data_IF_208529211759
#
_entry.id   IF_208529211759
#
_cell.length_a   1.000
_cell.length_b   1.000
_cell.length_c   1.000
_cell.angle_alpha   90.00
_cell.angle_beta   90.00
_cell.angle_gamma   90.00
#
_symmetry.space_group_name_H-M   'P 1'
#
loop_
_entity.id
_entity.type
_entity.pdbx_description
1 polymer ?
#
# COMPACT_ATOMS: atom_id res chain seq x y z
N UNK A 1 3.49 -17.74 7.27
CA UNK A 1 4.29 -18.11 8.09
C UNK A 1 4.61 -17.05 9.24
N UNK A 2 5.36 -17.03 10.32
CA UNK A 2 5.38 -16.25 10.89
C UNK A 2 6.98 -16.23 11.53
N UNK A 3 7.61 -15.11 10.82
CA UNK A 3 9.05 -14.74 10.99
C UNK A 3 9.33 -14.15 12.03
N UNK A 4 9.92 -14.55 13.43
CA UNK A 4 10.72 -13.87 14.41
C UNK A 4 12.26 -13.98 13.83
N UNK A 5 12.81 -12.40 14.19
CA UNK A 5 13.73 -11.94 13.73
C UNK A 5 14.60 -11.01 14.74
N UNK A 6 15.79 -11.20 14.61
CA UNK A 6 16.20 -10.11 15.51
C UNK A 6 16.74 -8.32 14.93
N UNK A 7 16.78 -8.39 13.37
CA UNK A 7 16.45 -7.86 12.44
C UNK A 7 15.63 -6.48 11.92
N UNK A 8 15.35 -5.53 11.79
CA UNK A 8 14.43 -5.05 11.26
C UNK A 8 14.01 -5.50 9.88
N UNK A 9 13.00 -4.57 9.45
CA UNK A 9 12.32 -4.55 8.18
C UNK A 9 13.04 -3.65 7.16
N UNK A 10 14.11 -4.70 6.58
CA UNK A 10 15.25 -3.68 5.58
C UNK A 10 14.76 -5.04 4.55
N UNK A 11 15.64 -4.22 3.55
CA UNK A 11 15.74 -4.85 2.00
C UNK A 11 16.19 -6.29 1.89
N UNK A 12 17.18 -6.42 2.96
CA UNK A 12 17.77 -7.60 3.38
C UNK A 12 17.41 -9.07 3.70
N UNK A 13 16.32 -8.28 4.81
CA UNK A 13 15.19 -8.87 5.36
C UNK A 13 14.24 -9.77 4.63
N UNK A 14 13.26 -8.64 3.69
CA UNK A 14 12.47 -9.10 2.78
C UNK A 14 13.19 -10.16 1.48
N UNK A 15 14.20 -9.54 1.39
CA UNK A 15 14.75 -10.46 0.37
C UNK A 15 14.70 -11.84 0.67
N UNK A 16 15.16 -12.14 2.29
CA UNK A 16 15.38 -13.74 2.37
C UNK A 16 14.02 -14.06 2.88
N UNK A 17 13.29 -13.37 3.28
CA UNK A 17 11.22 -13.77 3.70
C UNK A 17 10.79 -14.71 2.34
N UNK A 18 10.76 -13.55 1.31
CA UNK A 18 9.86 -13.78 -0.24
C UNK A 18 10.90 -15.23 -0.65
N UNK A 19 12.10 -15.08 -0.72
CA UNK A 19 12.63 -16.62 -0.60
C UNK A 19 12.41 -17.74 -0.53
N UNK A 20 12.53 -17.16 0.79
CA UNK A 20 11.27 -18.67 1.30
C UNK A 20 10.42 -18.43 1.01
N UNK A 21 9.12 -17.61 0.86
CA UNK A 21 8.01 -18.08 0.58
C UNK A 21 8.38 -18.69 -1.04
N UNK A 22 8.75 -18.32 -2.08
CA UNK A 22 8.95 -19.09 -2.86
C UNK A 22 9.69 -20.16 -3.19
N UNK A 23 10.25 -20.53 -1.99
CA UNK A 23 11.06 -22.03 -1.95
C UNK A 23 9.55 -22.89 -1.42
N UNK A 24 9.01 -22.73 -0.54
CA UNK A 24 7.90 -23.00 -0.23
C UNK A 24 6.84 -23.43 -0.95
N UNK A 25 6.65 -23.41 -2.82
CA UNK A 25 6.41 -23.49 -3.27
C UNK A 25 5.27 -22.27 -3.93
N UNK A 26 5.32 -21.11 -3.65
CA UNK A 26 4.57 -19.76 -4.03
C UNK A 26 5.60 -19.23 -5.41
N UNK A 27 5.28 -19.92 -6.48
CA UNK A 27 5.83 -20.06 -7.57
C UNK A 27 5.00 -18.57 -8.08
N UNK A 28 4.67 -18.25 -8.15
CA UNK A 28 3.82 -17.16 -9.27
C UNK A 28 2.80 -16.21 -8.21
N UNK A 29 3.30 -14.58 -8.13
CA UNK A 29 2.09 -13.79 -7.61
C UNK A 29 1.79 -12.58 -8.45
N UNK A 30 0.38 -12.89 -8.55
CA UNK A 30 -0.45 -11.54 -9.84
C UNK A 30 -0.36 -10.44 -9.28
N UNK A 31 -0.49 -10.30 -8.27
CA UNK A 31 -0.97 -8.64 -7.61
C UNK A 31 -0.11 -9.01 -6.34
N UNK A 32 0.70 -8.09 -5.93
CA UNK A 32 1.31 -7.90 -4.51
C UNK A 32 1.02 -6.63 -3.74
N UNK A 33 0.28 -6.22 -2.82
CA UNK A 33 0.08 -5.22 -1.89
C UNK A 33 0.56 -4.60 -1.25
N UNK A 34 1.54 -3.90 -0.96
CA UNK A 34 2.88 -3.66 0.36
C UNK A 34 2.24 -1.95 0.92
N UNK A 35 2.92 -2.16 1.61
CA UNK A 35 2.86 -0.51 2.89
C UNK A 35 3.89 0.61 2.37
N UNK A 36 4.76 0.18 1.03
CA UNK A 36 5.95 1.42 0.29
C UNK A 36 6.89 1.11 1.42
N UNK A 37 6.98 0.09 2.33
CA UNK A 37 8.48 -0.40 3.33
C UNK A 37 9.75 -0.49 2.70
N UNK A 38 11.02 0.55 2.81
CA UNK A 38 11.90 0.52 1.90
C UNK A 38 12.32 -0.78 1.54
N UNK A 39 12.56 -0.84 0.42
CA UNK A 39 12.88 -2.30 -0.14
C UNK A 39 12.21 -3.56 -0.24
N UNK A 40 11.09 -3.58 0.01
CA UNK A 40 10.05 -4.66 0.01
C UNK A 40 9.48 -4.02 -1.36
N UNK A 41 9.30 -3.42 -2.20
CA UNK A 41 8.44 -3.69 -3.52
C UNK A 41 9.88 -4.02 -4.41
N UNK A 42 11.27 -3.40 -4.64
CA UNK A 42 12.82 -4.27 -5.00
C UNK A 42 12.26 -5.60 -4.68
N UNK A 43 12.02 -5.78 -3.61
CA UNK A 43 12.41 -7.57 -3.32
C UNK A 43 11.21 -8.34 -3.34
N UNK A 44 9.99 -7.72 -3.89
CA UNK A 44 8.90 -8.68 -4.87
C UNK A 44 9.11 -8.83 -5.87
N UNK A 45 9.19 -7.46 -7.07
CA UNK A 45 9.61 -7.74 -8.38
C UNK A 45 11.12 -8.44 -8.30
N UNK A 46 11.94 -8.66 -7.43
CA UNK A 46 13.27 -9.69 -8.19
C UNK A 46 12.84 -10.93 -7.53
N UNK A 47 11.93 -11.25 -6.78
CA UNK A 47 11.14 -12.55 -6.18
C UNK A 47 10.72 -13.33 -7.62
N UNK A 48 9.45 -12.57 -7.70
CA UNK A 48 8.11 -12.52 -8.95
C UNK A 48 7.91 -11.58 -10.04
N UNK A 49 8.83 -11.40 -10.71
CA UNK A 49 8.79 -10.17 -11.89
C UNK A 49 7.89 -9.85 -12.44
N UNK A 50 6.88 -10.49 -12.88
CA UNK A 50 5.29 -10.60 -13.49
C UNK A 50 4.87 -10.28 -12.34
N UNK A 51 4.59 -9.81 -10.95
CA UNK A 51 4.07 -9.31 -10.11
C UNK A 51 3.60 -7.86 -10.41
N UNK A 52 2.37 -7.35 -10.52
CA UNK A 52 2.03 -6.12 -10.33
C UNK A 52 2.30 -5.74 -8.56
N UNK A 53 2.84 -5.04 -8.46
CA UNK A 53 3.25 -4.23 -6.74
C UNK A 53 2.62 -3.08 -6.74
N UNK A 54 1.66 -2.99 -5.72
CA UNK A 54 0.89 -1.91 -5.64
C UNK A 54 0.83 -1.13 -4.16
N UNK A 55 0.89 -0.24 -3.95
CA UNK A 55 1.02 0.66 -2.52
C UNK A 55 -0.72 -0.33 -1.91
N UNK A 56 -0.80 -0.75 -0.61
CA UNK A 56 -2.16 -0.92 -0.15
C UNK A 56 -3.26 0.48 0.03
N UNK A 57 -4.42 0.40 -0.39
CA UNK A 57 -4.96 1.44 -0.17
C UNK A 57 -5.66 1.50 1.14
N UNK A 58 -5.73 0.65 1.97
CA UNK A 58 -5.77 0.57 3.70
C UNK A 58 -4.60 1.19 4.41
N UNK A 59 -3.09 1.01 4.15
CA UNK A 59 -2.11 1.33 4.59
C UNK A 59 -2.64 2.90 3.99
N UNK A 60 -2.62 3.43 2.96
CA UNK A 60 -2.67 4.70 2.79
C UNK A 60 -3.83 5.42 3.12
N UNK A 61 -4.67 5.24 3.47
CA UNK A 61 -6.09 5.80 3.90
C UNK A 61 -5.73 5.89 5.40
N UNK A 62 -5.15 4.83 6.25
CA UNK A 62 -4.15 5.20 7.69
C UNK A 62 -3.36 5.61 7.75
N UNK A 63 -2.75 5.69 6.52
CA UNK A 63 -1.46 7.32 6.50
C UNK A 63 -2.37 8.60 6.68
N UNK A 64 -2.55 8.88 5.93
CA UNK A 64 -4.00 10.07 5.43
C UNK A 64 -4.11 10.39 7.07
N UNK A 65 -4.87 10.02 7.68
CA UNK A 65 -5.34 9.66 8.98
C UNK A 65 -4.54 10.34 10.00
N UNK A 66 -3.27 10.43 10.05
CA UNK A 66 -2.47 10.54 10.81
C UNK A 66 -2.30 11.80 10.95
N UNK A 67 -2.65 12.55 9.69
CA UNK A 67 -2.42 14.20 9.59
C UNK A 67 -3.54 14.91 9.86
N UNK A 68 -4.69 14.05 10.17
CA UNK A 68 -5.96 14.79 10.53
C UNK A 68 -6.41 14.79 11.83
N UNK A 69 -7.26 15.78 12.32
CA UNK A 69 -7.85 15.85 13.82
C UNK A 69 -8.63 14.33 13.69
N UNK A 70 -8.97 13.89 14.53
CA UNK A 70 -9.97 12.30 15.05
C UNK A 70 -11.20 12.48 14.78
N UNK A 71 -11.42 13.89 15.14
CA UNK A 71 -12.66 14.23 14.35
C UNK A 71 -13.67 14.21 13.30
N UNK A 72 -12.78 13.53 12.19
CA UNK A 72 -12.34 14.25 10.88
C UNK A 72 -12.60 12.96 10.09
N UNK A 73 -11.71 11.87 10.89
CA UNK A 73 -11.56 10.48 10.47
C UNK A 73 -12.48 9.65 9.74
N UNK A 74 -13.93 9.76 10.41
CA UNK A 74 -14.67 8.94 9.42
C UNK A 74 -15.68 10.07 7.88
N UNK A 75 -15.27 11.02 8.25
CA UNK A 75 -15.48 12.20 6.71
C UNK A 75 -14.26 11.68 6.03
N UNK A 76 -13.18 11.85 6.00
CA UNK A 76 -12.04 11.62 5.61
C UNK A 76 -12.15 10.30 4.61
N UNK A 77 -12.24 9.24 5.45
CA UNK A 77 -11.84 7.80 4.87
C UNK A 77 -13.33 7.74 4.42
N UNK A 78 -14.38 8.25 4.36
CA UNK A 78 -15.56 8.33 3.35
C UNK A 78 -15.20 8.88 2.51
N UNK A 79 -14.48 10.30 2.25
CA UNK A 79 -14.56 11.00 0.76
C UNK A 79 -13.19 10.24 0.44
N UNK A 80 -12.17 9.61 0.66
CA UNK A 80 -11.15 9.15 0.27
C UNK A 80 -11.41 7.65 -0.69
N UNK A 81 -12.63 7.04 0.08
CA UNK A 81 -13.09 5.62 -0.67
C UNK A 81 -13.66 6.39 -1.89
N UNK A 82 -14.13 7.23 -2.03
CA UNK A 82 -14.95 7.39 -3.53
C UNK A 82 -13.90 8.06 -4.33
N UNK A 83 -12.69 8.34 -3.97
CA UNK A 83 -11.40 8.21 -4.87
C UNK A 83 -11.24 6.88 -5.63
N UNK A 84 -11.05 5.50 -4.66
CA UNK A 84 -10.15 4.10 -5.00
C UNK A 84 -11.60 3.05 -5.30
N UNK A 85 -13.08 4.05 -5.19
CA UNK A 85 -14.15 3.26 -6.20
C UNK A 85 -14.69 3.97 -7.25
N UNK A 86 -13.54 4.91 -7.67
CA UNK A 86 -14.48 5.54 -8.83
C UNK A 86 -14.36 4.68 -10.41
N UNK A 87 -14.95 5.22 -11.11
CA UNK A 87 -14.91 3.87 -12.24
C UNK A 87 -13.81 3.69 -13.32
N UNK A 88 -13.08 5.40 -12.73
CA UNK A 88 -11.59 5.03 -14.01
C UNK A 88 -10.61 5.75 -13.68
N UNK A 89 -9.81 6.05 -13.69
CA UNK A 89 -8.28 6.73 -12.99
C UNK A 89 -8.61 8.12 -13.54
N UNK A 90 -9.43 9.32 -14.14
CA UNK A 90 -9.96 10.77 -14.77
C UNK A 90 -10.94 10.45 -13.58
N UNK A 91 -11.97 9.51 -13.09
CA UNK A 91 -12.74 9.67 -12.23
C UNK A 91 -12.06 9.59 -10.87
N UNK A 92 -11.20 8.82 -10.81
CA UNK A 92 -10.82 9.03 -9.08
C UNK A 92 -9.78 10.09 -9.22
N UNK A 93 -9.00 10.68 -10.42
CA UNK A 93 -8.59 12.21 -10.08
C UNK A 93 -9.33 13.71 -9.84
N UNK A 94 -10.67 13.11 -10.40
CA UNK A 94 -11.53 14.43 -10.15
C UNK A 94 -12.00 14.34 -9.02
N UNK A 95 -12.46 13.31 -8.11
CA UNK A 95 -12.81 12.69 -6.71
C UNK A 95 -11.23 13.20 -6.06
N UNK A 96 -10.39 12.81 -6.31
CA UNK A 96 -9.54 13.62 -5.26
C UNK A 96 -8.93 14.98 -5.48
N UNK A 97 -9.50 15.88 -6.39
CA UNK A 97 -9.46 17.66 -6.72
C UNK A 97 -10.16 18.03 -5.51
N UNK A 98 -11.43 17.19 -6.27
CA UNK A 98 -12.59 17.57 -4.77
C UNK A 98 -12.45 17.46 -3.59
N UNK A 99 -11.94 16.26 -3.05
CA UNK A 99 -11.19 16.44 -2.01
C UNK A 99 -10.20 17.02 -1.50
N UNK A 100 -9.45 17.59 -2.16
CA UNK A 100 -7.95 18.38 -2.01
C UNK A 100 -8.53 19.86 -1.68
N UNK A 101 -10.15 20.15 -2.44
CA UNK A 101 -10.76 21.22 -2.13
C UNK A 101 -11.29 21.68 -0.56
N UNK A 102 -11.51 20.77 0.19
CA UNK A 102 -11.96 20.32 1.35
C UNK A 102 -10.77 20.71 2.34
N UNK A 103 -9.79 19.53 1.89
CA UNK A 103 -8.88 19.01 3.27
C UNK A 103 -7.15 19.92 3.08
N UNK A 104 -7.68 20.21 1.32
CA UNK A 104 -5.63 20.47 0.99
C UNK A 104 -5.27 21.60 2.02
N UNK A 105 -5.43 22.79 2.51
CA UNK A 105 -5.70 23.46 3.02
C UNK A 105 -6.11 23.29 4.50
N UNK A 106 -5.94 22.47 5.14
CA UNK A 106 -6.43 22.29 6.38
C UNK A 106 -5.58 21.26 7.73
#
# INVERSE_FOLDING_TARGET
GMWVGSGGEGAKTWMAWLAELKNRGVDDVLIACCDGLKGLPDSISAIWPLADVQLCVVHMVRASLKYASTKHWSQIAKELRQVYTAANADAAEQRFAEFEEIWGAR
#
